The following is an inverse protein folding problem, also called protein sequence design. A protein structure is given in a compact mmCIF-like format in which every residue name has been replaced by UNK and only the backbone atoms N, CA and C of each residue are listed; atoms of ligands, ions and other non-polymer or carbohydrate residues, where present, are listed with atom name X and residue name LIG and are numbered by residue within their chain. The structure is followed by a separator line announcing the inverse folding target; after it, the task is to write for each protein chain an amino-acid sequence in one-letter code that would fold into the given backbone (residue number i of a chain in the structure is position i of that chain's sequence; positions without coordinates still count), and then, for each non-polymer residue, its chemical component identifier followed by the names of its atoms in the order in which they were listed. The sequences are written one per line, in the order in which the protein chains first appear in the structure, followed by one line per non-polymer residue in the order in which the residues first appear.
data_IF_775465948505
#
_entry.id   IF_775465948505
#
_cell.length_a   1.000
_cell.length_b   1.000
_cell.length_c   1.000
_cell.angle_alpha   90.00
_cell.angle_beta   90.00
_cell.angle_gamma   90.00
#
_symmetry.space_group_name_H-M   'P 1'
#
loop_
_entity.id
_entity.type
_entity.pdbx_description
1 polymer ?
#
# COMPACT_ATOMS: atom_id res chain seq x y z
N UNK A 1 0.92 -1.04 6.28
CA UNK A 1 1.69 -2.10 6.78
C UNK A 1 0.43 -3.54 6.43
N UNK A 2 0.29 -3.92 5.12
CA UNK A 2 -0.60 -4.80 4.98
C UNK A 2 -0.20 -6.23 4.71
N UNK A 3 1.07 -6.59 3.86
CA UNK A 3 1.73 -7.83 3.69
C UNK A 3 3.36 -7.41 4.28
N UNK A 4 3.74 -8.83 4.05
CA UNK A 4 5.52 -8.59 4.25
C UNK A 4 5.70 -8.95 2.82
N UNK A 5 7.40 -8.72 2.86
CA UNK A 5 8.18 -8.72 1.90
C UNK A 5 9.20 -9.60 2.44
N UNK A 6 9.51 -10.38 1.73
CA UNK A 6 10.47 -11.71 1.73
C UNK A 6 11.87 -11.18 1.77
N UNK A 7 12.38 -11.22 2.94
CA UNK A 7 13.91 -11.16 3.06
C UNK A 7 14.69 -11.85 1.98
N UNK A 8 15.02 -12.26 1.00
CA UNK A 8 15.11 -13.60 0.44
C UNK A 8 17.00 -13.46 0.76
N UNK A 9 17.82 -12.55 0.90
CA UNK A 9 18.90 -12.55 1.48
C UNK A 9 18.82 -13.58 2.89
N UNK A 10 18.08 -13.57 3.85
CA UNK A 10 18.10 -14.77 5.06
C UNK A 10 18.28 -15.92 4.95
N UNK A 11 18.63 -16.33 3.33
CA UNK A 11 18.85 -17.65 2.39
C UNK A 11 20.07 -17.93 2.07
N UNK A 12 20.67 -19.13 1.67
CA UNK A 12 20.41 -20.29 2.19
C UNK A 12 20.85 -20.59 3.89
N UNK A 13 20.73 -20.99 4.87
CA UNK A 13 20.92 -21.63 5.84
C UNK A 13 22.33 -21.76 6.14
N UNK A 14 22.89 -21.13 6.74
CA UNK A 14 24.35 -22.09 6.98
C UNK A 14 24.52 -22.99 7.86
N UNK A 15 23.73 -23.50 8.70
CA UNK A 15 23.78 -24.74 9.51
C UNK A 15 22.96 -25.67 9.11
N UNK A 16 23.10 -26.87 8.66
CA UNK A 16 21.79 -27.65 8.62
C UNK A 16 21.26 -28.36 9.79
N UNK A 17 21.90 -28.31 11.14
CA UNK A 17 20.85 -28.54 12.21
C UNK A 17 19.53 -27.85 12.81
N UNK A 18 19.64 -26.87 12.15
CA UNK A 18 18.55 -26.26 12.56
C UNK A 18 17.54 -25.81 11.58
N UNK A 19 17.57 -25.78 10.48
CA UNK A 19 16.77 -25.93 9.35
C UNK A 19 14.97 -26.25 9.60
N UNK A 20 15.04 -27.49 10.18
CA UNK A 20 13.47 -27.90 10.21
C UNK A 20 12.73 -26.73 10.91
N UNK A 21 13.36 -26.62 12.38
CA UNK A 21 12.67 -25.57 13.50
C UNK A 21 12.80 -24.28 12.84
N UNK A 22 13.99 -23.42 11.94
CA UNK A 22 13.42 -22.27 11.15
C UNK A 22 12.17 -21.74 10.82
N UNK A 23 12.21 -23.14 9.63
CA UNK A 23 11.34 -23.40 8.55
C UNK A 23 9.60 -23.27 9.30
N UNK A 24 10.17 -23.98 10.33
CA UNK A 24 8.49 -24.42 11.45
C UNK A 24 8.25 -22.85 11.87
N UNK A 25 9.25 -21.95 12.64
CA UNK A 25 9.03 -20.64 13.41
C UNK A 25 8.55 -19.77 12.33
N UNK A 26 9.03 -19.59 10.62
CA UNK A 26 8.68 -18.78 9.48
C UNK A 26 7.03 -19.40 9.66
N UNK A 27 6.83 -20.18 8.98
CA UNK A 27 5.61 -20.79 8.47
C UNK A 27 4.31 -20.22 9.82
N UNK A 28 5.31 -20.55 11.19
CA UNK A 28 3.87 -20.38 12.54
C UNK A 28 3.63 -18.82 12.68
N UNK A 29 4.37 -17.70 11.76
CA UNK A 29 4.59 -15.97 12.02
C UNK A 29 3.62 -15.78 11.09
N UNK A 30 3.92 -16.56 10.00
CA UNK A 30 2.79 -16.39 8.84
C UNK A 30 1.60 -16.67 9.08
N UNK A 31 1.22 -17.94 9.52
CA UNK A 31 0.14 -18.13 10.17
C UNK A 31 -0.51 -17.55 10.81
N UNK A 32 0.24 -17.13 12.27
CA UNK A 32 -0.75 -15.90 12.95
C UNK A 32 -1.30 -14.51 12.50
N UNK A 33 0.19 -14.03 11.53
CA UNK A 33 0.15 -12.90 10.49
C UNK A 33 -1.60 -13.16 10.06
N UNK A 34 -1.66 -14.63 8.83
CA UNK A 34 -3.13 -14.53 8.33
C UNK A 34 -4.27 -13.97 8.93
N UNK A 35 -3.94 -15.06 10.30
CA UNK A 35 -5.54 -14.19 10.78
C UNK A 35 -5.64 -12.90 11.16
N UNK A 36 -4.55 -11.82 11.06
CA UNK A 36 -5.55 -10.14 10.89
C UNK A 36 -5.26 -9.74 9.76
N UNK A 37 -5.15 -10.29 8.64
CA UNK A 37 -5.15 -10.25 6.92
C UNK A 37 -3.97 -9.71 6.74
N UNK A 38 -2.44 -10.32 7.32
CA UNK A 38 -1.28 -10.00 6.71
C UNK A 38 -1.14 -11.63 5.67
N UNK A 39 -1.66 -11.48 4.90
CA UNK A 39 -2.27 -12.66 3.85
C UNK A 39 -0.92 -12.90 2.52
N UNK A 40 -0.56 -11.36 2.34
CA UNK A 40 0.43 -12.08 0.89
C UNK A 40 1.86 -11.71 1.49
N UNK A 41 2.70 -12.74 0.50
CA UNK A 41 4.29 -12.16 0.85
C UNK A 41 4.42 -12.19 -0.54
N UNK A 42 5.49 -10.82 -0.48
CA UNK A 42 6.16 -10.31 -1.61
C UNK A 42 7.50 -10.77 -1.80
N UNK A 43 8.12 -11.14 -3.09
CA UNK A 43 9.37 -11.85 -3.44
C UNK A 43 9.84 -11.11 -4.36
N UNK A 44 11.36 -11.07 -5.10
CA UNK A 44 11.77 -10.78 -6.04
C UNK A 44 11.81 -11.71 -7.01
N UNK A 45 12.02 -11.11 -8.50
CA UNK A 45 11.71 -11.75 -9.69
C UNK A 45 12.96 -13.03 -10.04
N UNK A 46 13.68 -12.97 -9.47
CA UNK A 46 14.50 -13.63 -9.17
C UNK A 46 14.28 -14.67 -8.21
N UNK A 47 13.37 -14.75 -7.57
CA UNK A 47 13.37 -16.04 -6.63
C UNK A 47 12.22 -16.56 -7.48
N UNK A 48 12.00 -17.96 -7.20
CA UNK A 48 10.52 -18.91 -7.76
C UNK A 48 9.61 -19.02 -6.85
N UNK A 49 8.63 -17.96 -7.52
CA UNK A 49 6.85 -17.89 -6.96
C UNK A 49 6.67 -19.18 -6.45
N UNK A 50 6.85 -20.48 -7.12
CA UNK A 50 5.99 -21.95 -6.43
C UNK A 50 7.32 -22.27 -5.18
N UNK A 51 7.95 -21.19 -4.57
CA UNK A 51 9.03 -21.52 -3.40
C UNK A 51 9.68 -22.73 -3.94
N UNK A 52 9.56 -23.54 -4.95
CA UNK A 52 10.58 -25.65 -4.65
C UNK A 52 11.62 -25.33 -4.98
N UNK A 53 12.27 -24.22 -5.85
CA UNK A 53 13.40 -24.34 -6.09
C UNK A 53 14.59 -23.34 -5.26
N UNK A 54 13.77 -22.89 -4.20
CA UNK A 54 14.33 -21.74 -3.20
C UNK A 54 15.29 -22.52 -2.21
N UNK A 55 16.83 -22.51 -2.45
CA UNK A 55 18.33 -23.59 -1.34
C UNK A 55 17.43 -23.00 -0.11
N UNK A 56 17.54 -24.23 0.61
CA UNK A 56 17.56 -23.68 2.18
C UNK A 56 18.91 -24.18 3.10
N UNK A 57 19.48 -24.98 2.01
CA UNK A 57 21.18 -25.42 2.32
C UNK A 57 22.13 -26.63 1.50
N UNK A 58 23.05 -27.00 2.08
CA UNK A 58 23.53 -27.46 0.84
C UNK A 58 23.05 -28.54 0.46
N UNK A 59 22.70 -28.35 -1.15
CA UNK A 59 22.17 -29.23 -2.16
C UNK A 59 20.60 -29.63 -1.74
N UNK A 60 20.10 -28.45 -0.74
CA UNK A 60 19.03 -28.84 -0.21
C UNK A 60 17.99 -28.20 -0.63
N UNK A 61 16.78 -28.29 -1.34
CA UNK A 61 15.58 -27.19 -1.41
C UNK A 61 14.10 -27.43 -0.29
N UNK A 62 13.90 -26.10 -0.42
CA UNK A 62 12.30 -25.95 -0.07
C UNK A 62 11.35 -27.21 -0.12
N UNK A 63 11.31 -27.61 -1.68
CA UNK A 63 10.42 -28.84 -1.87
C UNK A 63 11.12 -30.09 -1.04
N UNK A 64 12.11 -30.46 -1.16
CA UNK A 64 12.44 -31.67 -0.30
C UNK A 64 11.96 -31.50 1.49
N UNK A 65 12.20 -30.48 1.62
CA UNK A 65 11.47 -30.44 3.53
C UNK A 65 10.11 -30.40 3.53
N UNK A 66 9.25 -29.91 2.23
CA UNK A 66 7.70 -29.91 2.22
C UNK A 66 7.38 -31.12 1.82
N UNK A 67 7.82 -31.99 1.34
CA UNK A 67 7.62 -33.59 1.13
C UNK A 67 8.11 -33.95 2.66
N UNK A 68 8.61 -33.63 3.38
CA UNK A 68 8.59 -34.85 4.75
C UNK A 68 7.85 -34.29 5.85
N UNK A 69 7.06 -33.14 5.27
CA UNK A 69 5.92 -32.90 6.04
C UNK A 69 4.33 -33.62 5.74
N UNK A 70 3.68 -33.44 7.48
CA UNK A 70 2.21 -34.01 7.02
C UNK A 70 1.05 -33.44 6.18
N UNK A 71 0.29 -34.12 5.81
CA UNK A 71 -0.61 -33.34 4.84
C UNK A 71 -0.96 -32.14 4.74
N UNK A 72 -1.61 -31.89 6.47
CA UNK A 72 -1.99 -30.94 6.61
C UNK A 72 -1.27 -29.68 6.66
N UNK A 73 -0.14 -30.18 7.30
CA UNK A 73 0.66 -28.73 7.17
C UNK A 73 1.49 -28.44 5.67
N UNK A 74 1.44 -29.18 5.02
CA UNK A 74 2.15 -29.52 3.11
C UNK A 74 0.30 -28.00 2.52
N UNK A 75 -0.43 -28.53 2.99
CA UNK A 75 -1.46 -28.07 2.85
C UNK A 75 -1.39 -26.38 2.97
N UNK A 76 -1.09 -26.23 4.38
CA UNK A 76 -1.23 -25.12 4.68
C UNK A 76 0.18 -24.64 4.14
N UNK A 77 1.46 -24.81 3.56
CA UNK A 77 2.39 -24.19 3.07
C UNK A 77 2.14 -23.92 1.92
N UNK A 78 0.86 -25.25 1.10
CA UNK A 78 0.32 -24.64 -0.16
C UNK A 78 0.05 -23.31 -0.39
N UNK A 79 -1.18 -23.02 0.47
CA UNK A 79 -1.90 -21.62 0.41
C UNK A 79 -0.98 -20.73 0.98
N UNK A 80 0.37 -20.37 1.25
CA UNK A 80 0.96 -19.73 1.56
C UNK A 80 1.62 -19.18 0.39
N UNK A 81 2.35 -20.50 -0.11
CA UNK A 81 3.00 -20.33 -1.99
C UNK A 81 1.91 -19.37 -3.06
N UNK A 82 0.73 -19.84 -2.90
CA UNK A 82 -0.47 -19.30 -3.42
C UNK A 82 -0.73 -17.90 -3.72
N UNK A 83 -0.01 -17.12 -2.08
CA UNK A 83 -0.84 -15.91 -1.84
C UNK A 83 0.50 -14.97 -2.29
N UNK A 84 1.37 -15.65 -2.63
CA UNK A 84 2.93 -15.14 -3.29
C UNK A 84 2.52 -14.60 -4.20
N UNK A 85 3.15 -12.96 -3.94
CA UNK A 85 3.14 -12.16 -4.97
C UNK A 85 4.67 -11.90 -5.47
N UNK A 86 5.04 -11.71 -7.01
CA UNK A 86 5.95 -11.19 -7.76
C UNK A 86 6.14 -10.08 -9.50
N UNK A 87 6.12 -9.17 -9.28
CA UNK A 87 7.63 -8.91 -8.49
C UNK A 87 7.06 -8.41 -7.18
N UNK A 88 8.52 -7.30 -6.45
CA UNK A 88 8.32 -7.08 -5.10
C UNK A 88 7.25 -5.32 -4.97
N UNK A 89 8.26 -5.31 -6.43
CA UNK A 89 7.31 -3.74 -6.58
C UNK A 89 6.51 -3.80 -7.56
N UNK A 90 4.80 -3.80 -7.79
CA UNK A 90 4.00 -3.50 -8.73
C UNK A 90 4.68 -2.12 -10.38
N UNK A 91 4.58 -2.69 -11.29
CA UNK A 91 4.57 -1.61 -12.06
C UNK A 91 4.11 0.10 -11.92
N UNK A 92 2.85 -0.47 -11.44
CA UNK A 92 1.32 0.62 -10.55
C UNK A 92 2.44 1.29 -9.82
N UNK A 93 3.28 1.15 -9.17
CA UNK A 93 3.68 2.02 -7.52
C UNK A 93 4.60 2.72 -7.91
N UNK A 94 3.98 4.15 -7.55
CA UNK A 94 5.04 5.21 -7.67
C UNK A 94 6.69 5.29 -7.45
N UNK A 95 6.84 4.21 -6.28
CA UNK A 95 7.97 4.30 -5.87
C UNK A 95 8.60 2.84 -6.66
N UNK A 96 8.47 3.30 -7.61
CA UNK A 96 9.49 2.30 -8.68
C UNK A 96 10.13 2.94 -9.22
N UNK A 97 9.97 4.38 -9.62
CA UNK A 97 10.68 5.63 -10.24
C UNK A 97 11.88 5.42 -8.87
N UNK A 98 11.54 5.88 -7.96
CA UNK A 98 12.62 5.68 -6.52
C UNK A 98 13.33 4.73 -6.26
N UNK A 99 12.76 3.24 -6.48
CA UNK A 99 13.85 2.45 -6.52
C UNK A 99 14.95 2.37 -7.46
N UNK A 100 14.10 2.60 -9.11
CA UNK A 100 14.89 2.63 -9.92
C UNK A 100 16.31 3.56 -10.09
N UNK A 101 16.59 4.56 -8.81
CA UNK A 101 17.23 5.81 -8.45
C UNK A 101 18.02 5.27 -7.47
N UNK A 102 17.64 3.95 -6.63
CA UNK A 102 18.00 3.59 -5.17
C UNK A 102 18.77 2.14 -5.29
N UNK A 103 19.73 2.09 -4.40
CA UNK A 103 20.93 1.16 -4.22
C UNK A 103 20.65 1.41 -2.93
N UNK A 104 20.65 -0.23 -2.02
CA UNK A 104 20.19 -0.61 -0.93
C UNK A 104 20.81 -1.87 0.06
N UNK A 105 22.14 -1.58 0.78
CA UNK A 105 22.93 -2.20 1.22
C UNK A 105 22.49 -2.36 2.70
N UNK A 106 22.94 -3.47 2.99
CA UNK A 106 23.06 -4.02 4.62
C UNK A 106 24.46 -5.06 4.60
N UNK A 107 25.43 -4.38 5.72
CA UNK A 107 26.63 -5.01 5.80
C UNK A 107 27.53 -5.00 4.53
N UNK A 108 27.09 -4.09 3.52
CA UNK A 108 27.91 -4.12 2.05
C UNK A 108 27.33 -4.88 1.37
N UNK A 109 26.42 -5.88 1.69
CA UNK A 109 25.79 -6.42 0.45
C UNK A 109 24.34 -5.92 0.25
N UNK A 110 24.30 -6.06 -1.20
CA UNK A 110 22.47 -5.67 -1.97
C UNK A 110 21.38 -6.16 -1.70
N UNK A 111 20.70 -5.51 -0.99
CA UNK A 111 19.75 -6.39 -0.46
C UNK A 111 18.28 -5.08 -0.92
N UNK A 112 17.61 -5.75 -1.86
CA UNK A 112 16.39 -4.46 -2.56
C UNK A 112 15.42 -5.24 -1.98
N UNK A 113 15.23 -6.52 -1.37
CA UNK A 113 14.21 -6.40 -0.70
C UNK A 113 14.02 -5.70 0.46
N UNK A 114 15.22 -5.57 1.00
CA UNK A 114 15.14 -4.65 2.99
C UNK A 114 14.60 -3.42 2.19
N UNK A 115 15.39 -2.37 1.09
CA UNK A 115 14.95 -1.67 0.51
C UNK A 115 13.35 -1.11 0.14
N UNK A 116 12.90 -2.43 -0.68
CA UNK A 116 11.56 -2.17 -0.79
C UNK A 116 10.46 -2.55 0.68
N UNK A 117 11.43 -2.86 1.45
CA UNK A 117 10.20 -2.80 2.72
C UNK A 117 10.62 -0.99 3.17
N UNK A 118 11.71 -0.35 2.98
CA UNK A 118 11.90 0.67 3.12
C UNK A 118 10.71 1.82 2.22
N UNK A 119 10.89 1.46 1.88
CA UNK A 119 10.26 2.54 0.25
C UNK A 119 8.71 2.30 0.18
N UNK A 120 8.14 0.85 0.74
CA UNK A 120 6.94 0.34 0.53
C UNK A 120 6.00 0.84 2.26
N UNK A 121 6.67 1.42 2.89
CA UNK A 121 6.77 0.74 4.17
C UNK A 121 6.16 -0.67 4.85
N UNK A 122 6.59 -1.41 4.81
CA UNK A 122 6.31 -2.85 5.20
C UNK A 122 7.06 -3.33 6.05
N UNK A 123 6.97 -4.60 6.44
CA UNK A 123 7.31 -5.70 7.44
C UNK A 123 8.41 -7.01 6.44
N UNK A 124 9.85 -7.14 6.67
CA UNK A 124 10.69 -7.16 6.22
C UNK A 124 9.77 -8.78 6.59
N UNK A 125 9.84 -10.10 6.03
CA UNK A 125 10.08 -11.57 6.55
C UNK A 125 10.62 -12.26 6.36
N UNK A 126 11.66 -12.40 7.95
CA UNK A 126 13.18 -13.40 7.36
C UNK A 126 13.09 -14.49 8.37
N UNK A 127 13.74 -15.84 7.88
CA UNK A 127 14.24 -16.83 7.72
C UNK A 127 15.33 -16.69 9.54
N UNK A 128 15.14 -17.55 10.33
CA UNK A 128 15.93 -17.57 11.28
C UNK A 128 17.03 -18.73 10.93
N UNK A 129 18.17 -18.17 9.60
CA UNK A 129 18.91 -18.95 9.26
C UNK A 129 20.62 -18.47 9.46
N UNK A 130 20.99 -17.46 10.45
CA UNK A 130 21.55 -16.88 11.23
C UNK A 130 21.44 -15.62 11.95
N UNK A 131 21.68 -15.88 12.89
CA UNK A 131 22.28 -15.07 14.56
C UNK A 131 21.81 -13.27 13.75
N UNK A 132 22.48 -13.24 12.60
CA UNK A 132 22.23 -11.42 12.35
C UNK A 132 21.06 -11.16 11.72
N UNK A 133 19.95 -12.38 10.96
CA UNK A 133 18.49 -11.90 10.50
C UNK A 133 17.88 -11.90 12.19
N UNK A 134 17.91 -12.22 13.27
CA UNK A 134 17.52 -12.12 14.40
C UNK A 134 17.75 -10.64 15.42
N UNK A 135 16.68 -10.00 14.24
CA UNK A 135 16.60 -8.59 14.72
C UNK A 135 15.14 -7.64 14.47
N UNK A 136 14.16 -7.42 15.47
CA UNK A 136 13.28 -6.59 15.33
C UNK A 136 13.31 -5.74 13.76
N UNK A 137 14.66 -5.17 13.66
CA UNK A 137 15.10 -4.04 12.69
C UNK A 137 16.44 -3.95 12.31
N UNK A 138 16.50 -3.69 11.05
CA UNK A 138 17.78 -3.67 10.64
C UNK A 138 17.68 -1.83 10.05
N UNK A 139 19.48 -1.32 10.58
CA UNK A 139 19.69 -0.15 9.57
C UNK A 139 20.16 -0.69 8.20
N UNK A 140 20.21 -0.29 7.16
CA UNK A 140 20.26 -0.28 5.72
C UNK A 140 20.86 1.15 5.37
N UNK A 141 22.08 0.69 4.26
CA UNK A 141 22.76 2.03 3.42
C UNK A 141 21.64 2.20 2.30
N UNK A 142 21.62 3.60 2.32
CA UNK A 142 20.26 3.83 0.80
C UNK A 142 21.33 4.91 0.26
N UNK A 143 21.65 4.36 -0.79
CA UNK A 143 22.07 5.14 -1.91
C UNK A 143 20.99 6.04 -3.22
N UNK A 144 20.97 7.20 -2.77
CA UNK A 144 20.16 7.50 -3.77
C UNK A 144 20.89 8.54 -5.06
N UNK A 145 20.20 8.33 -6.58
CA UNK A 145 20.56 9.35 -7.08
C UNK A 145 19.50 10.81 -7.34
N UNK A 146 19.97 11.79 -6.69
CA UNK A 146 19.13 13.15 -7.00
C UNK A 146 19.51 13.10 -8.86
N UNK A 147 17.37 13.66 -9.07
CA UNK A 147 17.77 14.03 -10.20
C UNK A 147 18.00 15.42 -10.23
N UNK A 148 19.13 15.61 -11.84
CA UNK A 148 19.74 16.48 -12.32
C UNK A 148 21.17 16.86 -12.11
N UNK A 149 21.57 15.93 -11.08
CA UNK A 149 23.27 15.62 -10.67
C UNK A 149 23.46 14.12 -10.43
N UNK A 150 25.33 13.81 -10.57
CA UNK A 150 25.71 12.75 -10.81
C UNK A 150 26.48 12.85 -9.06
N UNK A 151 25.35 13.36 -7.80
CA UNK A 151 25.70 13.25 -6.73
C UNK A 151 24.83 12.07 -6.36
N UNK A 152 25.78 11.40 -5.65
CA UNK A 152 24.60 10.20 -5.05
C UNK A 152 24.17 10.52 -3.58
N UNK A 153 23.20 10.76 -2.83
CA UNK A 153 23.24 10.78 -1.37
C UNK A 153 23.16 9.69 -0.43
N UNK A 154 24.11 9.39 0.57
CA UNK A 154 24.12 8.23 0.94
C UNK A 154 23.30 8.67 2.71
N UNK A 155 22.76 7.50 2.76
CA UNK A 155 21.73 7.93 4.48
C UNK A 155 21.23 6.46 4.73
N UNK A 156 21.28 6.59 6.40
CA UNK A 156 20.89 5.07 6.64
C UNK A 156 19.40 5.30 7.30
N UNK A 157 18.79 3.96 6.29
CA UNK A 157 17.37 3.64 7.11
C UNK A 157 16.69 2.39 7.68
N UNK A 158 16.47 2.96 8.71
CA UNK A 158 15.98 1.53 9.77
C UNK A 158 14.15 1.14 8.68
N UNK A 159 14.48 -0.49 8.86
CA UNK A 159 13.40 -1.58 8.16
C UNK A 159 13.05 -2.20 9.24
N UNK A 160 11.68 -2.43 9.55
CA UNK A 160 11.23 -3.33 10.65
C UNK A 160 11.34 -4.51 9.91
N UNK A 161 11.65 -5.80 10.60
CA UNK A 161 11.85 -6.78 10.24
C UNK A 161 10.95 -8.07 11.76
N UNK A 162 10.59 -9.05 11.06
CA UNK A 162 10.19 -10.05 11.47
C UNK A 162 10.38 -11.42 11.40
N UNK A 163 11.44 -12.20 12.53
CA UNK A 163 12.29 -13.54 12.05
C UNK A 163 11.88 -14.53 13.49
N UNK A 164 11.35 -13.88 14.24
CA UNK A 164 10.32 -14.28 15.78
C UNK A 164 9.18 -13.97 16.11
N UNK A 165 8.36 -15.12 16.65
CA UNK A 165 6.74 -14.14 17.23
C UNK A 165 7.30 -13.43 17.80
N UNK A 166 8.26 -13.08 18.64
CA UNK A 166 8.45 -11.83 19.65
C UNK A 166 7.97 -10.50 18.91
N UNK A 167 8.93 -10.18 17.37
CA UNK A 167 9.47 -9.66 16.54
C UNK A 167 7.57 -9.27 16.01
N UNK A 168 7.39 -10.07 15.50
CA UNK A 168 5.80 -10.09 15.15
C UNK A 168 4.43 -9.36 15.84
N UNK A 169 4.87 -9.80 17.48
CA UNK A 169 3.42 -9.61 18.32
C UNK A 169 4.40 -8.18 18.51
N UNK A 170 5.11 -7.75 18.94
CA UNK A 170 5.78 -6.30 19.05
C UNK A 170 5.44 -5.75 17.84
N UNK A 171 5.55 -5.83 16.40
CA UNK A 171 5.12 -4.96 15.48
C UNK A 171 3.73 -4.50 15.37
N UNK A 172 2.39 -5.84 15.55
CA UNK A 172 1.58 -6.18 15.14
C UNK A 172 0.73 -5.06 16.50
N UNK A 173 1.26 -4.70 17.83
CA UNK A 173 1.09 -4.05 18.53
C UNK A 173 1.09 -2.67 18.34
N UNK A 174 1.95 -2.16 17.46
CA UNK A 174 2.29 -1.12 16.99
C UNK A 174 1.67 -0.33 15.75
N UNK A 175 1.29 -1.40 14.75
CA UNK A 175 0.22 -1.51 13.93
C UNK A 175 -1.34 -0.96 14.31
N UNK A 176 -1.66 -2.11 15.66
CA UNK A 176 -2.81 -2.01 15.74
C UNK A 176 -3.23 -0.75 17.15
N UNK A 177 -2.20 0.04 17.73
CA UNK A 177 -1.68 0.98 18.10
C UNK A 177 -2.30 2.82 17.36
N UNK A 178 -1.84 2.38 15.80
CA UNK A 178 -1.74 3.13 15.36
C UNK A 178 -3.04 2.70 13.92
N UNK A 179 -4.25 1.85 14.07
CA UNK A 179 -4.99 1.91 13.62
C UNK A 179 -6.24 2.45 14.50
N UNK A 180 -6.06 2.19 15.95
CA UNK A 180 -6.78 2.55 16.97
C UNK A 180 -6.65 4.44 17.01
N UNK A 181 -5.22 4.73 17.01
CA UNK A 181 -5.41 6.32 17.48
C UNK A 181 -6.25 6.56 15.80
N UNK A 182 -5.82 6.46 14.41
CA UNK A 182 -6.35 7.04 13.35
C UNK A 182 -8.26 6.27 13.43
N UNK A 183 -8.39 5.48 13.86
CA UNK A 183 -10.06 5.15 13.94
C UNK A 183 -10.63 6.83 15.17
N UNK A 184 -10.01 7.05 16.37
CA UNK A 184 -10.32 8.13 17.17
C UNK A 184 -9.98 9.55 16.19
N UNK A 185 -8.77 10.01 16.03
CA UNK A 185 -8.71 11.17 14.80
C UNK A 185 -9.59 11.12 13.96
N UNK A 186 -10.09 10.14 13.05
CA UNK A 186 -11.27 9.82 12.37
C UNK A 186 -12.26 10.09 12.67
N UNK A 187 -12.74 10.20 13.91
CA UNK A 187 -14.52 10.62 14.18
C UNK A 187 -14.27 11.85 14.54
N UNK A 188 -13.21 12.62 15.38
CA UNK A 188 -13.16 13.73 15.38
C UNK A 188 -12.79 14.61 14.09
N UNK A 189 -12.02 13.84 13.15
CA UNK A 189 -12.03 14.10 11.75
C UNK A 189 -13.85 14.52 10.89
N UNK A 190 -14.55 13.78 11.47
CA UNK A 190 -15.59 13.81 10.59
C UNK A 190 -16.20 15.36 11.19
N UNK A 191 -16.01 15.44 12.52
CA UNK A 191 -16.93 16.25 12.86
C UNK A 191 -16.24 17.58 12.52
N UNK A 192 -15.17 18.01 12.51
CA UNK A 192 -14.03 18.85 11.98
C UNK A 192 -14.31 18.70 10.48
N UNK A 193 -14.49 18.00 9.48
CA UNK A 193 -14.57 18.13 8.45
C UNK A 193 -15.92 18.88 7.76
N UNK A 194 -16.85 18.43 8.67
CA UNK A 194 -18.23 19.33 7.71
C UNK A 194 -18.38 20.29 8.45
N UNK A 195 -17.39 21.12 9.47
CA UNK A 195 -17.51 22.31 9.58
C UNK A 195 -16.28 23.12 8.83
N UNK A 196 -15.10 22.58 8.07
CA UNK A 196 -14.09 23.37 7.50
C UNK A 196 -14.32 23.04 5.90
N UNK A 197 -15.17 21.95 5.59
CA UNK A 197 -15.83 22.14 4.59
C UNK A 197 -17.39 22.25 4.22
N UNK A 198 -17.92 22.90 4.27
CA UNK A 198 -19.19 23.09 4.03
C UNK A 198 -19.61 23.32 2.92
N UNK A 199 -19.06 22.90 1.68
CA UNK A 199 -19.30 22.86 0.35
C UNK A 199 -18.98 21.56 -0.07
N UNK A 200 -18.55 20.58 0.88
CA UNK A 200 -18.07 19.36 0.42
C UNK A 200 -19.02 18.09 0.87
N UNK A 201 -19.65 17.55 -0.15
CA UNK A 201 -20.41 16.34 1.06
C UNK A 201 -19.55 15.05 0.19
N UNK A 202 -19.66 14.32 1.40
CA UNK A 202 -19.20 12.53 1.02
C UNK A 202 -20.15 11.77 1.33
N UNK A 203 -20.02 11.13 -0.03
CA UNK A 203 -21.43 9.91 -0.31
C UNK A 203 -20.54 8.44 1.25
N UNK A 204 -21.64 8.07 1.48
CA UNK A 204 -21.31 7.50 2.78
C UNK A 204 -20.80 5.90 2.81
N UNK A 205 -19.82 6.02 1.50
CA UNK A 205 -18.81 5.07 1.14
C UNK A 205 -17.25 5.78 1.30
N UNK A 206 -17.55 6.69 0.69
CA UNK A 206 -16.24 7.70 0.69
C UNK A 206 -15.68 8.23 2.77
N UNK A 207 -16.79 8.32 3.27
CA UNK A 207 -16.41 8.62 4.73
C UNK A 207 -16.17 7.31 5.20
N UNK A 208 -16.89 6.24 4.80
CA UNK A 208 -16.60 4.88 6.12
C UNK A 208 -14.86 4.57 5.29
N UNK A 209 -14.32 4.87 4.02
CA UNK A 209 -12.92 4.42 3.89
C UNK A 209 -12.48 5.21 4.86
N UNK A 210 -12.33 6.74 4.62
CA UNK A 210 -11.63 8.03 5.35
C UNK A 210 -11.23 7.30 6.81
N UNK A 211 -12.84 7.33 7.74
CA UNK A 211 -12.51 6.85 8.91
C UNK A 211 -11.95 5.92 8.87
N UNK A 212 -11.98 4.86 7.99
CA UNK A 212 -11.48 3.72 8.85
C UNK A 212 -9.66 3.30 8.73
N UNK A 213 -9.16 4.41 7.59
CA UNK A 213 -7.64 4.82 7.73
C UNK A 213 -7.25 3.87 6.31
N UNK A 214 -7.99 3.30 5.64
CA UNK A 214 -8.11 2.70 4.13
C UNK A 214 -6.81 3.27 3.65
N UNK A 215 -6.10 4.69 3.81
CA UNK A 215 -5.19 5.33 3.27
C UNK A 215 -3.65 5.42 3.76
N UNK A 216 -3.03 5.47 2.96
CA UNK A 216 -1.14 6.26 3.39
C UNK A 216 -1.78 7.63 4.26
N UNK A 217 -0.62 7.70 4.80
CA UNK A 217 -0.58 9.34 5.23
C UNK A 217 -0.35 10.22 4.12
N UNK A 218 0.45 9.65 3.29
CA UNK A 218 0.81 10.09 1.95
C UNK A 218 -0.64 10.76 1.03
N UNK A 219 -0.91 9.51 0.91
CA UNK A 219 -2.30 9.64 0.23
C UNK A 219 -3.83 10.31 0.73
N UNK A 220 -3.70 10.09 1.84
CA UNK A 220 -4.93 11.16 3.23
C UNK A 220 -4.14 12.47 3.08
N UNK A 221 -3.02 12.88 3.09
CA UNK A 221 -2.52 14.32 2.93
C UNK A 221 -3.28 15.26 1.58
N UNK A 222 -3.00 14.50 0.07
CA UNK A 222 -3.33 14.75 -1.15
C UNK A 222 -4.73 14.87 -1.30
N UNK A 223 -5.51 13.94 -0.21
CA UNK A 223 -6.94 13.55 -0.60
C UNK A 223 -7.42 15.17 0.01
N UNK A 224 -6.78 15.55 1.25
CA UNK A 224 -7.24 16.93 2.07
C UNK A 224 -6.77 18.22 1.18
N UNK A 225 -5.56 18.30 0.53
CA UNK A 225 -4.86 19.31 -0.09
C UNK A 225 -5.93 19.39 -1.20
N UNK A 226 -6.96 18.31 -2.09
CA UNK A 226 -7.57 18.13 -3.43
C UNK A 226 -9.32 18.52 -2.53
N UNK A 227 -9.59 17.91 -1.24
CA UNK A 227 -10.93 18.62 -0.85
C UNK A 227 -10.94 20.36 -0.55
N UNK A 228 -10.01 20.33 0.13
CA UNK A 228 -9.63 21.77 0.51
C UNK A 228 -9.42 22.65 -1.11
N UNK A 229 -9.01 22.89 -2.37
CA UNK A 229 -8.83 23.57 -3.16
C UNK A 229 -10.71 23.20 -3.76
N UNK A 230 -11.13 22.18 -3.57
CA UNK A 230 -12.35 21.84 -4.15
C UNK A 230 -13.31 22.97 -3.35
N UNK A 231 -13.30 23.01 -2.14
CA UNK A 231 -13.84 23.77 -1.18
C UNK A 231 -13.54 25.31 -1.52
N UNK A 232 -12.76 25.54 -1.56
CA UNK A 232 -12.26 27.11 -1.83
C UNK A 232 -12.95 27.96 -2.82
N UNK A 233 -12.71 26.79 -4.27
CA UNK A 233 -12.89 26.78 -5.79
C UNK A 233 -15.07 27.49 -5.26
N UNK A 234 -15.40 26.58 -4.56
CA UNK A 234 -17.19 26.51 -4.68
C UNK A 234 -17.19 28.12 -3.47
N UNK A 235 -16.60 28.81 -2.50
CA UNK A 235 -16.35 29.90 -2.02
C UNK A 235 -16.11 31.17 -2.71
N UNK A 236 -15.04 30.97 -3.41
CA UNK A 236 -14.95 31.86 -4.94
C UNK A 236 -16.08 32.11 -5.70
N UNK A 237 -16.64 31.10 -5.99
CA UNK A 237 -18.10 31.19 -6.92
C UNK A 237 -19.19 31.67 -6.22
N UNK A 238 -19.19 31.70 -5.06
CA UNK A 238 -20.42 32.41 -3.67
C UNK A 238 -19.90 33.62 -3.96
N UNK A 239 -18.86 34.20 -3.55
CA UNK A 239 -18.14 35.52 -3.21
C UNK A 239 -18.52 36.10 -4.87
N UNK A 240 -18.36 35.84 -5.67
CA UNK A 240 -18.33 36.01 -7.13
C UNK A 240 -19.85 36.52 -7.68
N UNK A 241 -21.11 35.66 -7.06
CA UNK A 241 -22.39 34.90 -7.62
C UNK A 241 -22.44 34.70 -9.27
N UNK A 242 -21.11 33.28 -9.05
CA UNK A 242 -21.44 32.99 -10.44
C UNK A 242 -21.34 31.26 -9.79
N UNK A 243 -22.19 30.65 -11.18
CA UNK A 243 -22.56 29.07 -11.29
C UNK A 243 -21.34 28.51 -11.09
N UNK A 244 -20.91 27.74 -9.88
CA UNK A 244 -19.43 26.51 -10.56
C UNK A 244 -19.82 25.58 -11.56
N UNK A 245 -18.65 25.48 -12.26
CA UNK A 245 -18.75 24.60 -13.77
C UNK A 245 -17.29 23.79 -13.73
N UNK A 246 -17.13 22.92 -14.53
CA UNK A 246 -15.92 22.01 -14.39
C UNK A 246 -14.97 23.07 -14.79
N UNK A 247 -15.01 23.76 -16.10
CA UNK A 247 -14.36 24.27 -16.79
C UNK A 247 -13.35 25.11 -15.98
N UNK A 248 -14.11 26.00 -15.28
CA UNK A 248 -13.30 27.05 -13.89
C UNK A 248 -12.55 26.75 -12.92
N UNK A 249 -13.26 25.56 -12.59
CA UNK A 249 -12.59 24.46 -11.25
C UNK A 249 -11.08 24.04 -11.82
N UNK A 250 -11.59 23.45 -13.08
CA UNK A 250 -9.99 22.91 -13.54
C UNK A 250 -8.85 24.03 -13.45
N UNK A 251 -9.12 25.30 -14.08
CA UNK A 251 -8.19 26.15 -14.07
C UNK A 251 -7.96 27.14 -12.84
N UNK A 252 -8.95 27.09 -11.96
CA UNK A 252 -8.66 27.39 -10.26
C UNK A 252 -8.19 26.71 -9.47
N UNK A 253 -8.45 25.19 -9.34
CA UNK A 253 -7.67 24.22 -8.66
C UNK A 253 -6.20 23.89 -9.45
N UNK A 254 -5.84 23.75 -10.53
CA UNK A 254 -5.16 23.39 -11.40
C UNK A 254 -4.84 21.90 -10.71
N UNK A 255 -5.37 21.17 -10.64
CA UNK A 255 -5.75 19.77 -10.21
C UNK A 255 -5.81 18.86 -11.32
N UNK A 256 -4.89 18.32 -12.00
CA UNK A 256 -5.44 16.89 -13.07
C UNK A 256 -6.68 16.37 -12.81
N UNK A 257 -7.95 17.03 -13.44
CA UNK A 257 -9.20 16.61 -13.79
C UNK A 257 -9.36 16.05 -15.08
N UNK A 258 -9.87 15.22 -15.23
CA UNK A 258 -10.78 14.73 -16.72
C UNK A 258 -11.72 14.29 -16.23
N UNK A 259 -12.97 14.40 -17.44
CA UNK A 259 -14.07 13.44 -17.66
C UNK A 259 -13.75 12.21 -18.11
N UNK A 260 -14.48 10.93 -17.73
CA UNK A 260 -14.94 9.73 -18.26
C UNK A 260 -14.97 9.66 -19.72
N UNK A 261 -14.37 8.86 -20.96
CA UNK A 261 -14.49 9.14 -22.17
C UNK A 261 -15.93 8.24 -22.45
N UNK A 262 -16.14 8.97 -23.60
CA UNK A 262 -17.17 8.14 -24.35
C UNK A 262 -17.88 6.62 -24.57
N UNK A 263 -16.01 6.23 -24.88
CA UNK A 263 -16.25 4.64 -24.51
C UNK A 263 -16.97 3.83 -22.91
N UNK A 264 -16.42 4.76 -22.10
CA UNK A 264 -17.09 4.39 -20.35
C UNK A 264 -18.34 5.29 -20.73
N UNK A 265 -18.63 5.76 -20.78
CA UNK A 265 -19.84 6.68 -20.57
C UNK A 265 -20.91 5.47 -21.49
N UNK A 266 -20.94 5.47 -22.69
CA UNK A 266 -21.66 4.87 -23.48
C UNK A 266 -22.06 3.01 -23.19
N UNK A 267 -21.32 2.85 -22.16
CA UNK A 267 -21.22 1.34 -22.03
C UNK A 267 -21.84 1.08 -20.19
N UNK A 268 -22.93 0.54 -20.30
CA UNK A 268 -23.97 0.07 -19.83
C UNK A 268 -23.39 -0.64 -18.70
N UNK A 269 -21.88 -1.69 -18.29
CA UNK A 269 -21.32 -2.21 -17.19
C UNK A 269 -20.31 -1.26 -17.11
N UNK A 270 -19.24 -0.39 -17.48
CA UNK A 270 -18.85 0.60 -17.08
C UNK A 270 -18.90 1.53 -16.51
N UNK A 271 -20.28 2.20 -16.93
CA UNK A 271 -20.90 3.19 -16.37
C UNK A 271 -21.44 3.35 -14.73
N UNK A 272 -21.61 1.86 -14.84
CA UNK A 272 -22.30 1.55 -13.42
C UNK A 272 -21.55 2.05 -12.24
N UNK A 273 -19.85 1.38 -12.50
CA UNK A 273 -19.15 1.72 -11.91
C UNK A 273 -18.75 3.02 -11.13
N UNK A 274 -19.14 3.93 -12.18
CA UNK A 274 -19.58 5.57 -11.54
C UNK A 274 -21.08 5.94 -11.38
N UNK A 275 -22.06 4.99 -10.68
CA UNK A 275 -23.05 5.74 -10.27
C UNK A 275 -22.49 5.37 -8.65
N UNK A 276 -22.98 6.67 -8.33
CA UNK A 276 -22.92 6.73 -6.56
C UNK A 276 -24.07 6.96 -6.15
N UNK A 277 -24.71 6.97 -5.25
CA UNK A 277 -25.90 7.61 -4.57
C UNK A 277 -25.37 8.95 -3.22
N UNK A 278 -26.52 9.73 -3.72
CA UNK A 278 -26.77 11.32 -3.37
C UNK A 278 -27.93 11.37 -2.97
N UNK A 279 -28.43 12.00 -1.61
CA UNK A 279 -29.74 11.85 -1.71
C UNK A 279 -30.72 11.33 -1.70
N UNK A 280 -30.82 9.54 -1.94
CA UNK A 280 -31.19 8.88 -2.26
C UNK A 280 -31.44 8.86 -3.96
N UNK A 281 -31.04 9.49 -4.84
CA UNK A 281 -30.85 9.42 -5.66
C UNK A 281 -29.53 9.10 -6.56
N UNK A 282 -29.14 8.38 -7.44
CA UNK A 282 -27.64 7.76 -8.23
C UNK A 282 -27.46 8.36 -9.55
N UNK A 283 -26.44 9.41 -9.30
CA UNK A 283 -25.99 10.39 -10.38
C UNK A 283 -24.86 9.50 -10.58
N UNK A 284 -24.52 9.70 -11.93
CA UNK A 284 -23.11 9.69 -12.90
C UNK A 284 -21.93 10.44 -12.55
N UNK A 285 -21.12 10.11 -12.28
CA UNK A 285 -19.71 11.15 -11.27
C UNK A 285 -18.26 10.65 -12.04
N UNK A 286 -18.67 11.22 -13.36
CA UNK A 286 -17.57 11.07 -14.42
C UNK A 286 -16.53 11.62 -13.98
N UNK A 287 -16.42 13.27 -13.85
CA UNK A 287 -14.99 13.84 -13.48
C UNK A 287 -14.52 13.24 -12.23
N UNK A 288 -13.04 13.40 -12.41
CA UNK A 288 -11.98 12.78 -11.68
C UNK A 288 -10.83 13.17 -11.23
N UNK A 289 -10.36 13.36 -10.49
CA UNK A 289 -8.71 14.04 -9.89
C UNK A 289 -8.01 12.83 -9.86
N UNK A 290 -6.56 12.82 -11.06
CA UNK A 290 -5.68 12.00 -11.21
C UNK A 290 -4.17 11.67 -10.42
N UNK A 291 -4.13 13.12 -9.03
CA UNK A 291 -2.83 13.41 -8.65
C UNK A 291 -2.53 12.44 -7.67
N UNK A 292 -2.79 11.23 -7.50
CA UNK A 292 -2.89 10.56 -6.14
C UNK A 292 -1.99 9.25 -6.82
N UNK A 293 -1.16 9.24 -5.80
CA UNK A 293 -0.36 7.59 -6.00
C UNK A 293 -1.11 6.14 -6.29
N UNK A 294 -0.19 5.37 -7.27
CA UNK A 294 -0.75 4.16 -7.72
C UNK A 294 -2.14 3.82 -8.38
N UNK A 295 -2.28 4.81 -9.19
CA UNK A 295 -3.45 4.74 -10.45
C UNK A 295 -4.65 5.21 -9.28
N UNK A 296 -4.76 5.82 -8.26
CA UNK A 296 -6.12 6.35 -7.38
C UNK A 296 -6.60 7.43 -7.69
N UNK A 297 -8.18 7.32 -7.84
CA UNK A 297 -8.80 8.45 -8.47
C UNK A 297 -9.49 8.58 -7.24
N UNK A 298 -9.97 10.09 -7.30
CA UNK A 298 -11.14 10.76 -6.80
C UNK A 298 -12.10 11.25 -7.59
N UNK A 299 -13.51 10.43 -8.02
CA UNK A 299 -14.68 11.10 -8.45
C UNK A 299 -15.35 11.73 -7.68
N UNK A 300 -15.95 12.93 -8.34
CA UNK A 300 -16.61 13.82 -7.77
C UNK A 300 -17.82 14.52 -9.28
N UNK A 301 -18.85 15.12 -8.46
CA UNK A 301 -20.29 15.95 -8.62
C UNK A 301 -20.39 16.93 -8.34
N UNK A 302 -20.26 18.28 -9.12
CA UNK A 302 -20.62 19.41 -9.01
C UNK A 302 -22.07 19.49 -9.30
N UNK A 303 -22.52 19.65 -8.34
CA UNK A 303 -24.15 20.34 -7.56
C UNK A 303 -24.15 21.92 -7.06
N UNK A 304 -24.90 22.41 -7.80
CA UNK A 304 -25.18 24.03 -7.67
C UNK A 304 -24.01 24.66 -6.44
N UNK A 305 -24.02 24.74 -5.12
CA UNK A 305 -23.27 25.59 -4.51
C UNK A 305 -22.44 24.43 -3.75
N UNK A 306 -22.30 23.22 -3.64
CA UNK A 306 -21.63 22.11 -3.74
C UNK A 306 -20.63 20.91 -4.49
N UNK A 307 -19.58 20.31 -3.79
CA UNK A 307 -19.21 19.42 -4.79
C UNK A 307 -19.50 18.29 -3.58
N UNK A 308 -19.72 16.60 -4.31
CA UNK A 308 -20.08 15.64 -3.52
C UNK A 308 -18.91 15.04 -4.19
N UNK A 309 -18.72 14.27 -3.22
CA UNK A 309 -17.41 13.11 -3.71
C UNK A 309 -17.78 11.27 -3.81
N UNK A 310 -17.61 11.40 -4.88
CA UNK A 310 -18.75 9.89 -4.97
C UNK A 310 -17.88 8.19 -4.60
N UNK A 311 -16.26 8.96 -4.90
CA UNK A 311 -15.16 7.37 -4.65
C UNK A 311 -14.31 8.24 -4.58
N UNK A 312 -13.19 7.82 -3.73
CA UNK A 312 -11.77 7.52 -3.54
C UNK A 312 -11.25 6.10 -3.73
N UNK A 313 -10.15 6.15 -4.35
CA UNK A 313 -9.81 4.74 -4.66
C UNK A 313 -8.86 4.14 -5.85
N UNK A 314 -8.35 3.15 -6.14
CA UNK A 314 -7.80 2.73 -7.50
C UNK A 314 -9.01 3.02 -8.08
N UNK A 315 -8.21 3.06 -9.55
CA UNK A 315 -8.76 3.48 -10.92
C UNK A 315 -10.14 2.56 -11.20
N UNK A 316 -11.33 2.96 -11.73
CA UNK A 316 -12.40 2.27 -11.87
C UNK A 316 -11.49 1.42 -13.20
N UNK A 317 -12.93 0.01 -13.38
CA UNK A 317 -12.83 -0.83 -14.79
C UNK A 317 -13.41 0.72 -15.61
N UNK A 318 -12.29 0.26 -17.05
CA UNK A 318 -12.54 0.84 -18.17
C UNK A 318 -12.37 -0.07 -19.42
#
# INVERSE_FOLDING_TARGET
MEYFILNDHSLPFEQEENIDQALKLFFDIYKKATKVNFKTIRITNSLDSGWYSIPIGCNTYIRTWIEQQDQEYKGRIKALIASTQSPILSIEEIEVERAQLSDFFYQQISVPSLGACYLLNQLALSFYSNPKWDSPSFLIDHHELKNGDSEIEHSLKNVNNVTTVAHWEHHYSLIEQVKIQNLQQSKTFLNDFETLFEHIQLVTTVKKKLIKGEFSPVFHQRIWDSITSLNDYIIDCLDKNIPPNYTDLIDFTQLNISDESDSVKNNDKLSRHRLFRYNGESYFFGYHIKNFPSSQRMHFLILENKIVIGYVGKHLPT
#
